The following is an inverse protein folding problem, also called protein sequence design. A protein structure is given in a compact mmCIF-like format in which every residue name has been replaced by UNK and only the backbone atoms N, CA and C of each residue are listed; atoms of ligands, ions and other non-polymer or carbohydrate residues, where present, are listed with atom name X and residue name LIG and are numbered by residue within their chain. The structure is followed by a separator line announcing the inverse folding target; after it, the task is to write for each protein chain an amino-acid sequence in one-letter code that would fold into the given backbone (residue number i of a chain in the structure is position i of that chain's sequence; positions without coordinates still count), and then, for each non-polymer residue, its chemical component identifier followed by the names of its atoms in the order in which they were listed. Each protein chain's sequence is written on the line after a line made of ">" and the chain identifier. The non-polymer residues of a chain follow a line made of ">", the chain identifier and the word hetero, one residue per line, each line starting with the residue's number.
data_IF_894276413422
#
_entry.id   IF_894276413422
#
_cell.length_a   1.000
_cell.length_b   1.000
_cell.length_c   1.000
_cell.angle_alpha   90.00
_cell.angle_beta   90.00
_cell.angle_gamma   90.00
#
_symmetry.space_group_name_H-M   'P 1'
#
loop_
_entity.id
_entity.type
_entity.pdbx_description
1 polymer ?
#
# COMPACT_ATOMS: atom_id res chain seq x y z
N UNK A 1 15.44 1.27 -23.73
CA UNK A 1 16.12 2.44 -23.00
C UNK A 1 16.26 3.98 -23.64
N UNK A 2 15.48 3.63 -24.65
CA UNK A 2 15.34 5.46 -25.10
C UNK A 2 13.97 6.02 -24.40
N UNK A 3 13.10 5.16 -24.52
CA UNK A 3 11.72 5.88 -23.76
C UNK A 3 11.79 6.48 -22.95
N UNK A 4 12.44 5.66 -21.30
CA UNK A 4 12.30 5.94 -20.29
C UNK A 4 13.46 7.37 -19.95
N UNK A 5 14.31 7.84 -20.83
CA UNK A 5 14.52 9.43 -21.11
C UNK A 5 13.74 10.37 -21.33
N UNK A 6 13.19 10.31 -22.30
CA UNK A 6 11.89 11.25 -22.76
C UNK A 6 10.92 11.46 -21.70
N UNK A 7 10.24 10.54 -20.77
CA UNK A 7 9.64 10.93 -19.72
C UNK A 7 10.17 11.35 -18.36
N UNK A 8 11.38 11.88 -17.86
CA UNK A 8 11.93 12.40 -17.45
C UNK A 8 12.16 13.74 -17.99
N UNK A 9 11.92 14.05 -19.33
CA UNK A 9 12.59 15.39 -19.63
C UNK A 9 11.19 16.24 -20.18
N UNK A 10 10.20 15.14 -19.78
CA UNK A 10 8.71 16.04 -20.24
C UNK A 10 8.13 16.55 -18.69
N UNK A 11 8.58 15.63 -17.88
CA UNK A 11 8.47 16.10 -16.18
C UNK A 11 8.74 17.37 -15.65
N UNK A 12 9.68 18.41 -16.52
CA UNK A 12 10.83 19.08 -16.04
C UNK A 12 10.03 20.26 -17.14
N UNK A 13 9.12 20.41 -17.26
CA UNK A 13 8.96 21.72 -18.60
C UNK A 13 7.52 22.17 -18.09
N UNK A 14 6.63 20.85 -17.11
CA UNK A 14 5.16 21.28 -16.94
C UNK A 14 4.94 22.62 -15.18
N UNK A 15 5.84 22.30 -14.95
CA UNK A 15 5.98 23.29 -14.12
C UNK A 15 5.79 24.79 -13.64
N UNK A 16 6.11 25.21 -14.67
CA UNK A 16 6.39 26.93 -14.76
C UNK A 16 5.38 27.98 -15.32
N UNK A 17 4.18 27.48 -15.62
CA UNK A 17 2.60 28.13 -15.36
C UNK A 17 1.59 28.08 -15.13
N UNK A 18 1.82 28.74 -13.56
CA UNK A 18 0.98 29.11 -12.55
C UNK A 18 0.87 30.50 -12.32
N UNK A 19 -0.08 31.54 -13.02
CA UNK A 19 0.30 32.77 -13.04
C UNK A 19 0.37 33.15 -11.94
N UNK A 20 1.39 33.94 -11.48
CA UNK A 20 1.63 34.43 -9.75
C UNK A 20 1.12 36.11 -10.11
N UNK A 21 0.05 36.40 -9.52
CA UNK A 21 -0.59 37.65 -8.64
C UNK A 21 -0.83 36.99 -7.29
N UNK A 22 0.32 37.67 -6.29
CA UNK A 22 0.03 38.24 -5.10
C UNK A 22 1.13 38.88 -5.00
N UNK A 23 0.85 40.46 -4.27
CA UNK A 23 1.59 41.40 -3.53
C UNK A 23 2.25 40.92 -3.02
N UNK A 24 3.92 41.34 -2.83
CA UNK A 24 4.97 41.79 -2.69
C UNK A 24 4.36 41.99 -0.98
N UNK A 25 3.95 41.58 0.26
CA UNK A 25 4.37 42.37 1.72
C UNK A 25 5.48 41.57 2.34
N UNK A 26 6.51 42.73 2.65
CA UNK A 26 7.55 42.18 3.53
C UNK A 26 7.32 41.85 4.83
N UNK A 27 7.80 40.94 4.87
CA UNK A 27 8.38 39.99 6.24
C UNK A 27 8.79 38.70 5.93
N UNK A 28 10.26 38.62 6.38
CA UNK A 28 10.23 37.04 6.01
C UNK A 28 10.20 35.95 7.49
N UNK A 29 8.30 35.56 7.00
CA UNK A 29 7.95 34.52 8.08
C UNK A 29 7.68 33.63 6.92
N UNK A 30 8.38 32.13 7.80
CA UNK A 30 8.62 30.85 6.65
C UNK A 30 7.46 30.78 6.51
N UNK A 31 7.39 30.32 5.05
CA UNK A 31 6.62 29.89 4.24
C UNK A 31 5.31 28.72 5.07
N UNK A 32 4.46 29.11 5.25
CA UNK A 32 3.78 28.10 5.37
C UNK A 32 3.09 27.04 5.38
N UNK A 33 2.80 27.05 3.23
CA UNK A 33 2.80 25.57 2.93
C UNK A 33 4.10 25.15 2.49
N UNK A 34 4.42 24.19 2.84
CA UNK A 34 5.71 23.44 2.22
C UNK A 34 5.28 22.11 1.24
N UNK A 35 6.08 22.28 0.08
CA UNK A 35 5.67 21.34 -1.00
C UNK A 35 6.80 20.35 -0.85
N UNK A 36 6.49 18.99 -0.72
CA UNK A 36 7.24 18.00 -1.04
C UNK A 36 7.29 16.51 -2.18
N UNK A 37 8.34 16.08 -2.75
CA UNK A 37 8.59 15.27 -3.29
C UNK A 37 9.15 13.78 -2.15
N UNK A 38 8.23 12.66 -2.75
CA UNK A 38 8.91 11.52 -1.67
C UNK A 38 8.96 10.14 -2.75
N UNK A 39 10.05 9.55 -2.38
CA UNK A 39 10.22 8.14 -2.89
C UNK A 39 10.43 7.17 -2.15
N UNK A 40 10.28 5.90 -2.16
CA UNK A 40 10.22 5.02 -1.26
C UNK A 40 9.93 3.60 -2.01
N UNK A 41 9.89 2.21 -1.00
CA UNK A 41 9.80 0.86 -0.95
C UNK A 41 8.54 0.59 0.12
N UNK A 42 7.29 0.19 -0.14
CA UNK A 42 6.47 -0.63 0.16
C UNK A 42 6.64 -2.17 0.47
N UNK A 43 6.62 -2.43 1.79
CA UNK A 43 7.20 -3.94 2.68
C UNK A 43 6.21 -3.95 3.06
N UNK A 44 5.33 -5.18 2.73
CA UNK A 44 4.36 -5.50 3.43
C UNK A 44 3.32 -6.70 2.87
N UNK A 45 2.19 -6.90 3.08
CA UNK A 45 1.24 -7.70 2.79
C UNK A 45 -0.32 -7.87 2.96
N UNK A 46 -1.17 -8.17 2.41
CA UNK A 46 -1.99 -8.44 3.08
C UNK A 46 -2.47 -9.71 3.86
N UNK A 47 -2.64 -9.53 5.01
CA UNK A 47 -2.87 -9.94 6.55
C UNK A 47 -3.58 -10.36 7.00
N UNK A 48 -4.18 -11.48 7.63
CA UNK A 48 -5.60 -11.64 8.31
C UNK A 48 -5.02 -11.07 9.73
N UNK A 49 -6.52 -10.80 10.57
CA UNK A 49 -5.83 -10.43 11.87
C UNK A 49 -5.47 -11.25 12.61
N UNK A 50 -5.18 -12.76 12.24
CA UNK A 50 -5.20 -13.78 13.07
C UNK A 50 -4.98 -14.87 11.94
N UNK A 51 -4.03 -15.91 12.06
CA UNK A 51 -3.46 -16.57 11.47
C UNK A 51 -4.95 -17.34 11.37
N UNK A 52 -5.45 -17.85 9.92
CA UNK A 52 -6.42 -18.77 10.22
C UNK A 52 -6.73 -20.31 10.06
N UNK A 53 -7.75 -20.61 10.99
CA UNK A 53 -7.42 -22.26 11.52
C UNK A 53 -7.30 -23.47 10.39
N UNK A 54 -7.43 -23.15 8.91
CA UNK A 54 -7.21 -24.13 7.94
C UNK A 54 -5.63 -23.90 7.86
N UNK A 55 -5.05 -22.45 7.94
CA UNK A 55 -3.75 -22.96 7.90
C UNK A 55 -2.21 -23.45 8.48
N UNK A 56 -2.09 -24.40 8.40
CA UNK A 56 -1.60 -25.10 9.50
C UNK A 56 -0.23 -24.57 9.58
N UNK A 57 0.47 -23.90 8.59
CA UNK A 57 1.88 -23.73 8.49
C UNK A 57 2.14 -22.74 7.25
N UNK A 58 2.83 -21.28 7.65
CA UNK A 58 3.42 -20.54 6.63
C UNK A 58 4.46 -20.76 6.13
N UNK A 59 4.91 -21.81 4.76
CA UNK A 59 6.49 -21.98 4.09
C UNK A 59 7.01 -21.08 3.67
N UNK A 60 6.52 -20.08 3.17
CA UNK A 60 7.33 -18.75 2.89
C UNK A 60 6.31 -17.42 2.58
N UNK A 61 7.30 -16.16 3.25
CA UNK A 61 6.34 -15.07 2.95
C UNK A 61 7.66 -14.20 2.10
N UNK A 62 7.27 -13.77 1.17
CA UNK A 62 7.56 -12.68 0.60
C UNK A 62 6.67 -11.43 0.77
N UNK A 63 7.40 -10.26 1.34
CA UNK A 63 6.61 -9.01 1.40
C UNK A 63 7.02 -8.01 0.62
N UNK A 64 7.07 -8.38 -0.44
CA UNK A 64 7.68 -7.42 -1.81
C UNK A 64 8.55 -6.40 -1.30
N UNK A 65 8.79 -5.47 -1.89
CA UNK A 65 9.87 -4.66 -2.05
C UNK A 65 9.63 -3.30 -3.39
N UNK A 66 8.45 -2.70 -3.21
CA UNK A 66 7.68 -2.25 -4.76
C UNK A 66 7.87 -0.88 -4.62
N UNK A 67 8.14 0.10 -5.59
CA UNK A 67 8.68 1.45 -6.01
C UNK A 67 6.89 2.17 -5.29
N UNK A 68 7.34 3.03 -4.55
CA UNK A 68 6.15 4.50 -4.53
C UNK A 68 6.63 5.35 -4.45
N UNK A 69 6.02 6.77 -5.23
CA UNK A 69 6.57 7.85 -5.16
C UNK A 69 5.06 8.42 -5.10
N UNK A 70 4.95 9.88 -4.36
CA UNK A 70 4.49 10.85 -4.35
C UNK A 70 4.03 11.93 -3.85
N UNK A 71 4.00 12.97 -3.90
CA UNK A 71 3.91 14.68 -3.80
C UNK A 71 3.02 14.82 -2.62
N UNK A 72 3.82 15.22 -1.63
CA UNK A 72 3.47 15.88 -0.09
C UNK A 72 3.49 17.38 -0.21
N UNK A 73 2.37 17.67 0.46
CA UNK A 73 1.98 19.16 0.95
C UNK A 73 1.78 19.19 1.99
N UNK A 74 2.19 20.27 3.18
CA UNK A 74 2.10 20.29 4.39
C UNK A 74 1.86 21.66 4.64
N UNK A 75 1.06 21.84 5.68
CA UNK A 75 0.66 23.53 6.22
C UNK A 75 0.59 23.45 8.12
N UNK A 76 1.47 24.62 7.27
CA UNK A 76 1.66 24.91 9.46
C UNK A 76 0.11 26.07 10.13
N UNK A 77 -0.37 25.27 10.97
CA UNK A 77 -1.31 26.22 11.44
C UNK A 77 -1.33 27.17 12.15
N UNK A 78 0.29 27.69 12.67
CA UNK A 78 0.40 28.96 12.84
C UNK A 78 2.20 28.61 12.56
N UNK A 79 3.35 29.68 11.78
CA UNK A 79 4.41 29.81 12.22
C UNK A 79 5.35 29.18 13.25
N UNK A 80 4.99 29.24 14.32
CA UNK A 80 5.37 28.69 15.49
C UNK A 80 4.90 27.35 15.65
N UNK A 81 3.87 26.61 15.35
CA UNK A 81 3.40 25.30 16.12
C UNK A 81 3.96 24.55 15.13
N UNK A 82 4.52 23.85 16.54
CA UNK A 82 4.91 22.42 15.98
C UNK A 82 4.33 21.42 15.23
N UNK A 83 3.03 21.89 14.99
CA UNK A 83 1.59 20.84 14.18
C UNK A 83 2.00 21.51 12.80
N UNK A 84 1.35 20.85 12.11
CA UNK A 84 1.02 20.68 10.12
C UNK A 84 0.21 20.05 9.59
N UNK A 85 -0.84 20.21 8.67
CA UNK A 85 -1.52 19.61 8.21
C UNK A 85 -1.28 18.75 7.01
N UNK A 86 -0.82 17.61 7.18
CA UNK A 86 -0.24 16.67 5.62
C UNK A 86 -1.82 16.34 4.57
N UNK A 87 -1.58 16.93 3.87
CA UNK A 87 -2.03 16.63 2.31
C UNK A 87 -1.16 15.84 1.10
N UNK A 88 -1.58 14.33 0.48
CA UNK A 88 -0.57 14.50 -0.54
C UNK A 88 -1.25 13.68 -1.82
N UNK A 89 -0.51 13.10 -2.34
CA UNK A 89 -0.84 12.21 -3.59
C UNK A 89 0.09 11.27 -4.08
N UNK A 90 -0.16 10.18 -3.96
CA UNK A 90 1.29 8.86 -4.19
C UNK A 90 0.28 7.84 -5.12
N UNK A 91 1.65 7.53 -5.66
CA UNK A 91 1.30 6.45 -6.49
C UNK A 91 2.01 5.15 -5.96
N UNK A 92 1.25 4.33 -5.45
CA UNK A 92 1.38 3.02 -5.18
C UNK A 92 1.56 1.70 -5.35
N UNK A 93 2.39 1.17 -5.70
CA UNK A 93 2.69 -0.41 -5.87
C UNK A 93 2.62 -1.28 -4.48
N UNK A 94 1.40 -2.10 -4.18
CA UNK A 94 1.51 -3.07 -3.29
C UNK A 94 1.73 -4.52 -3.92
N UNK A 95 2.53 -5.42 -3.36
CA UNK A 95 2.75 -6.77 -3.75
C UNK A 95 3.48 -7.43 -3.08
N UNK A 96 3.04 -8.43 -2.21
CA UNK A 96 3.35 -9.70 -1.55
C UNK A 96 3.16 -10.97 -1.98
N UNK A 97 3.65 -11.98 -2.07
CA UNK A 97 3.52 -13.39 -2.15
C UNK A 97 3.64 -14.43 -1.35
N UNK A 98 2.69 -15.36 -0.39
CA UNK A 98 3.04 -15.83 0.44
C UNK A 98 2.64 -17.71 0.07
N UNK A 99 3.57 -18.71 0.56
CA UNK A 99 2.85 -20.09 0.21
C UNK A 99 2.42 -20.51 1.74
N UNK A 100 1.83 -20.94 2.21
CA UNK A 100 0.44 -21.91 2.95
C UNK A 100 0.70 -22.94 2.89
N UNK A 101 0.81 -23.75 3.82
CA UNK A 101 0.05 -25.21 3.87
C UNK A 101 -1.46 -25.66 4.89
N UNK A 102 -2.45 -25.53 3.58
CA UNK A 102 -3.38 -25.98 3.82
C UNK A 102 -3.90 -27.26 3.91
N UNK A 103 -5.26 -26.89 5.49
CA UNK A 103 -5.40 -28.60 5.94
C UNK A 103 -6.94 -28.29 6.19
N UNK A 104 -7.64 -28.94 5.79
CA UNK A 104 -9.45 -28.30 5.58
C UNK A 104 -10.02 -27.27 5.61
N UNK A 105 -9.45 -27.24 4.28
CA UNK A 105 -9.44 -25.46 3.75
C UNK A 105 -10.78 -25.86 2.91
N UNK A 106 -11.95 -25.16 3.89
CA UNK A 106 -13.43 -24.75 2.72
C UNK A 106 -13.45 -24.19 1.56
N UNK A 107 -13.19 -24.61 0.35
CA UNK A 107 -13.32 -23.91 -0.83
C UNK A 107 -14.88 -23.94 -1.81
N UNK A 108 -15.63 -23.00 -1.83
CA UNK A 108 -17.32 -22.75 -2.49
C UNK A 108 -16.98 -22.24 -4.02
N UNK A 109 -15.95 -22.60 -4.68
CA UNK A 109 -15.83 -21.67 -5.94
C UNK A 109 -15.95 -23.01 -7.43
N UNK A 110 -16.52 -23.99 -7.10
CA UNK A 110 -16.00 -25.23 -8.01
C UNK A 110 -17.39 -26.40 -7.92
N UNK A 111 -18.57 -25.75 -7.67
CA UNK A 111 -19.84 -26.38 -8.17
C UNK A 111 -20.82 -25.83 -8.80
N UNK A 112 -21.44 -26.29 -9.68
CA UNK A 112 -22.64 -26.05 -10.38
C UNK A 112 -23.78 -25.55 -9.23
N UNK A 113 -23.60 -26.85 -8.19
CA UNK A 113 -24.57 -26.59 -6.92
C UNK A 113 -23.74 -25.65 -6.05
N UNK A 114 -22.36 -25.29 -5.60
CA UNK A 114 -22.51 -24.59 -4.96
C UNK A 114 -21.73 -25.06 -3.39
N UNK A 115 -21.70 -26.83 -3.87
CA UNK A 115 -21.02 -27.34 -2.17
C UNK A 115 -19.79 -27.16 -2.06
N UNK A 116 -19.99 -26.88 -0.86
CA UNK A 116 -18.44 -26.88 0.01
C UNK A 116 -17.71 -27.97 -0.30
N UNK A 117 -15.93 -27.97 -0.48
CA UNK A 117 -15.53 -28.69 -0.67
C UNK A 117 -13.97 -28.58 -0.01
N UNK A 118 -13.47 -29.69 0.63
CA UNK A 118 -12.43 -29.03 1.60
C UNK A 118 -11.06 -29.39 0.83
N UNK A 119 -10.03 -28.56 1.07
CA UNK A 119 -8.51 -28.98 0.38
C UNK A 119 -7.80 -28.86 1.48
N UNK A 120 -6.53 -29.59 1.17
CA UNK A 120 -5.74 -30.22 1.89
C UNK A 120 -4.07 -30.43 1.07
N UNK A 121 -3.08 -29.29 1.53
CA UNK A 121 -2.26 -29.25 0.31
C UNK A 121 -1.40 -27.68 0.26
N UNK A 122 -0.56 -27.19 -0.22
CA UNK A 122 0.11 -25.92 -0.42
C UNK A 122 -0.88 -25.20 -1.68
N UNK A 123 -0.74 -23.99 -0.83
CA UNK A 123 -1.72 -22.87 -1.36
C UNK A 123 -0.06 -21.61 -1.48
N UNK A 124 -0.16 -21.17 -3.02
CA UNK A 124 0.61 -19.89 -3.14
C UNK A 124 -0.47 -18.70 -3.56
N UNK A 125 -0.26 -17.67 -2.45
CA UNK A 125 -1.32 -16.35 -3.33
C UNK A 125 0.01 -15.63 -3.55
N UNK A 126 -0.02 -14.48 -4.41
CA UNK A 126 0.25 -13.38 -4.96
C UNK A 126 -0.58 -12.53 -5.53
N UNK A 127 0.07 -11.08 -4.77
CA UNK A 127 -1.08 -10.02 -5.41
C UNK A 127 0.14 -8.85 -5.75
N UNK A 128 -0.20 -7.93 -6.87
CA UNK A 128 -0.40 -6.83 -7.35
C UNK A 128 -1.16 -5.90 -7.45
N UNK A 129 -1.24 -4.84 -6.98
CA UNK A 129 -2.26 -4.01 -6.71
C UNK A 129 -1.76 -2.40 -7.01
N UNK A 130 -1.88 -1.27 -7.85
CA UNK A 130 -1.85 -0.65 -8.09
C UNK A 130 -2.45 0.59 -7.83
N UNK A 131 -2.72 1.69 -6.87
CA UNK A 131 -3.02 2.32 -6.11
C UNK A 131 -2.67 3.69 -6.68
N UNK A 132 -3.83 5.01 -6.52
CA UNK A 132 -3.90 6.39 -6.58
C UNK A 132 -3.66 6.60 -5.06
N UNK A 133 -3.11 6.78 -3.97
CA UNK A 133 -3.47 7.21 -2.51
C UNK A 133 -3.31 8.73 -2.21
N UNK A 134 -4.41 9.52 -1.54
CA UNK A 134 -4.58 10.52 -1.24
C UNK A 134 -4.16 10.42 0.37
N UNK A 135 -3.33 10.64 1.22
CA UNK A 135 -3.21 10.60 2.39
C UNK A 135 -3.53 12.03 3.10
N UNK A 136 -3.91 11.84 4.19
CA UNK A 136 -4.48 13.28 4.86
C UNK A 136 -4.23 12.94 6.39
N UNK A 137 -3.58 14.01 7.13
CA UNK A 137 -3.43 13.80 8.87
C UNK A 137 -2.92 14.87 9.14
N UNK A 138 -2.01 14.96 10.32
CA UNK A 138 -1.25 15.56 10.90
C UNK A 138 -0.12 15.54 11.65
N UNK A 139 1.15 16.23 11.04
CA UNK A 139 2.49 15.97 11.50
C UNK A 139 2.61 16.58 12.59
N UNK A 140 4.09 16.84 13.92
CA UNK A 140 4.49 16.65 15.13
C UNK A 140 6.01 16.72 14.88
N UNK A 141 6.81 18.10 14.70
CA UNK A 141 7.82 17.89 15.08
C UNK A 141 8.33 17.82 16.42
N UNK A 142 9.34 16.67 16.70
CA UNK A 142 9.27 16.87 18.06
C UNK A 142 10.36 18.24 18.64
N UNK A 143 10.43 19.27 19.67
CA UNK A 143 11.46 19.73 20.14
C UNK A 143 12.74 19.19 20.04
N UNK A 144 13.73 20.27 19.97
CA UNK A 144 15.05 19.75 20.04
C UNK A 144 15.33 18.28 19.28
N UNK A 145 14.92 17.97 18.32
CA UNK A 145 14.80 16.94 17.29
C UNK A 145 14.85 16.61 15.77
N UNK A 146 15.32 16.40 15.06
CA UNK A 146 15.18 16.35 13.67
C UNK A 146 14.25 15.05 13.40
N UNK A 147 12.88 14.44 14.19
CA UNK A 147 12.20 13.72 13.99
C UNK A 147 11.27 14.28 14.07
N UNK A 148 10.07 13.91 12.91
CA UNK A 148 8.67 14.54 12.74
C UNK A 148 7.69 13.32 12.88
N UNK A 149 7.14 12.95 13.53
CA UNK A 149 5.88 12.00 13.65
C UNK A 149 4.80 12.31 12.94
N UNK A 150 4.14 11.66 12.25
CA UNK A 150 2.77 11.56 11.58
C UNK A 150 1.76 10.69 11.99
N UNK A 151 0.38 11.17 11.92
CA UNK A 151 -0.38 10.32 12.27
C UNK A 151 -1.69 10.78 11.29
N UNK A 152 -2.47 10.07 10.62
CA UNK A 152 -3.77 10.22 9.80
C UNK A 152 -4.49 9.30 9.13
N UNK A 153 -5.11 9.53 8.35
CA UNK A 153 -6.09 8.71 7.60
C UNK A 153 -5.37 8.23 5.86
N UNK A 154 -5.75 7.37 5.23
CA UNK A 154 -5.49 7.84 3.55
C UNK A 154 -6.84 6.49 3.00
N UNK A 155 -6.96 7.95 1.83
CA UNK A 155 -7.79 6.90 0.89
C UNK A 155 -6.97 6.29 -0.13
N UNK A 156 -7.47 5.15 -0.69
CA UNK A 156 -6.27 4.73 -1.91
C UNK A 156 -7.53 4.23 -2.54
N UNK A 157 -7.40 4.71 -4.15
CA UNK A 157 -7.91 3.72 -5.35
C UNK A 157 -7.58 2.90 -6.28
N UNK A 158 -7.80 1.73 -6.61
CA UNK A 158 -7.17 1.04 -7.42
C UNK A 158 -7.17 1.00 -8.82
N UNK A 159 -5.92 1.26 -8.93
CA UNK A 159 -5.73 1.23 -10.99
C UNK A 159 -5.89 0.02 -11.47
N UNK A 160 -5.01 -0.85 -10.64
CA UNK A 160 -4.75 -2.15 -11.14
C UNK A 160 -5.07 -3.29 -10.22
N UNK A 161 -5.78 -4.14 -10.12
CA UNK A 161 -6.25 -5.31 -9.33
C UNK A 161 -5.51 -6.75 -9.48
N UNK A 162 -4.50 -7.50 -9.55
CA UNK A 162 -4.30 -8.85 -9.32
C UNK A 162 -3.93 -9.11 -8.42
N UNK A 163 -4.57 -10.40 -8.50
CA UNK A 163 -4.86 -11.23 -6.97
C UNK A 163 -4.76 -12.74 -7.34
N UNK A 164 -4.25 -13.39 -7.19
CA UNK A 164 -3.61 -15.11 -7.82
C UNK A 164 -3.78 -16.08 -6.49
N UNK A 165 -4.62 -16.90 -6.84
CA UNK A 165 -4.26 -18.34 -5.64
C UNK A 165 -4.12 -18.97 -6.13
N UNK A 166 -2.99 -19.99 -6.14
CA UNK A 166 -2.38 -20.92 -7.17
C UNK A 166 -2.80 -22.34 -5.67
N UNK A 167 -3.32 -23.26 -6.37
CA UNK A 167 -3.57 -24.40 -5.51
C UNK A 167 -2.44 -25.49 -6.16
N UNK A 168 -1.71 -26.24 -5.11
CA UNK A 168 -1.68 -27.52 -5.45
C UNK A 168 -1.65 -28.70 -5.85
N UNK A 169 -2.34 -29.20 -7.47
CA UNK A 169 -2.83 -30.07 -7.43
C UNK A 169 -2.60 -31.78 -7.18
N UNK A 170 -1.44 -31.83 -6.64
CA UNK A 170 -1.26 -33.00 -5.84
C UNK A 170 -1.71 -33.03 -4.81
N UNK A 171 -2.55 -32.17 -3.75
CA UNK A 171 -3.12 -31.50 -2.48
C UNK A 171 -4.73 -32.97 -2.83
N UNK A 172 -4.94 -33.22 -1.69
CA UNK A 172 -6.32 -33.09 -1.30
C UNK A 172 -7.40 -32.74 -1.40
N UNK A 173 -8.60 -32.87 -2.69
CA UNK A 173 -10.01 -32.33 -2.22
C UNK A 173 -10.93 -32.72 -2.01
N UNK A 174 -11.63 -32.96 -1.00
CA UNK A 174 -12.28 -34.17 -0.19
C UNK A 174 -11.96 -35.88 0.28
N UNK A 175 -10.56 -35.40 0.49
CA UNK A 175 -9.79 -37.09 0.27
C UNK A 175 -9.36 -36.89 -0.76
N UNK A 176 -9.56 -37.05 -1.85
CA UNK A 176 -8.71 -37.23 -3.42
C UNK A 176 -8.14 -36.26 -3.74
N UNK A 177 -6.85 -36.73 -4.48
CA UNK A 177 -6.19 -36.17 -5.17
C UNK A 177 -6.92 -35.66 -6.44
N UNK A 178 -6.10 -33.81 -6.52
CA UNK A 178 -7.49 -33.25 -7.32
C UNK A 178 -7.16 -33.08 -8.44
N UNK A 179 -5.58 -32.65 -8.73
CA UNK A 179 -5.02 -32.80 -10.26
C UNK A 179 -3.87 -33.02 -10.30
N UNK A 180 -3.51 -34.44 -10.08
CA UNK A 180 -1.77 -34.89 -10.44
C UNK A 180 -1.27 -33.83 -10.74
N UNK A 181 0.61 -33.84 -10.69
CA UNK A 181 1.08 -32.69 -11.50
C UNK A 181 1.22 -31.53 -12.01
N UNK A 182 -0.39 -30.67 -11.91
CA UNK A 182 -0.86 -29.39 -11.96
C UNK A 182 -0.98 -28.63 -11.34
N UNK A 183 -0.82 -27.39 -11.71
CA UNK A 183 -1.32 -26.48 -10.61
C UNK A 183 -2.47 -25.38 -10.92
N UNK A 184 -3.16 -25.28 -9.80
CA UNK A 184 -4.47 -24.63 -10.45
C UNK A 184 -4.53 -23.30 -10.15
N UNK A 185 -4.34 -22.49 -11.29
CA UNK A 185 -3.97 -20.50 -10.78
C UNK A 185 -5.54 -20.40 -11.09
N UNK A 186 -6.00 -19.54 -9.77
CA UNK A 186 -7.08 -18.63 -9.69
C UNK A 186 -7.06 -17.39 -9.30
N UNK A 187 -7.49 -16.59 -10.49
CA UNK A 187 -7.20 -15.10 -10.54
C UNK A 187 -8.34 -14.71 -10.01
N UNK A 188 -8.42 -13.68 -8.79
CA UNK A 188 -9.49 -13.13 -7.82
C UNK A 188 -9.06 -11.68 -7.86
N UNK A 189 -8.81 -11.10 -8.97
CA UNK A 189 -8.25 -9.73 -8.69
C UNK A 189 -9.62 -8.91 -9.13
N UNK A 190 -10.47 -9.16 -9.73
CA UNK A 190 -11.81 -8.83 -9.62
C UNK A 190 -13.00 -8.79 -8.52
N UNK A 191 -12.46 -9.51 -7.70
CA UNK A 191 -13.21 -9.32 -6.29
C UNK A 191 -12.44 -8.49 -5.17
N UNK A 192 -11.41 -7.84 -5.59
CA UNK A 192 -10.68 -7.08 -5.00
C UNK A 192 -11.52 -5.88 -4.29
N UNK A 193 -11.72 -5.03 -3.58
CA UNK A 193 -12.69 -3.72 -3.45
C UNK A 193 -11.94 -2.55 -3.80
N UNK A 194 -12.22 -1.88 -4.76
CA UNK A 194 -11.32 -0.75 -5.55
C UNK A 194 -10.79 0.50 -4.77
N UNK A 195 -11.81 0.50 -3.80
CA UNK A 195 -11.67 1.89 -2.58
C UNK A 195 -10.82 1.22 -1.60
N UNK A 196 -9.87 1.67 -1.14
CA UNK A 196 -9.57 1.22 0.15
C UNK A 196 -9.08 2.91 1.30
N UNK A 197 -9.62 1.95 2.60
CA UNK A 197 -9.32 3.26 3.49
C UNK A 197 -8.76 2.72 4.98
N UNK A 198 -7.70 3.55 4.74
CA UNK A 198 -6.56 2.82 6.20
C UNK A 198 -6.30 4.06 6.85
N UNK A 199 -5.62 4.02 8.40
CA UNK A 199 -5.08 4.74 9.00
C UNK A 199 -3.69 4.47 8.58
N UNK A 200 -3.35 5.94 8.85
CA UNK A 200 -1.22 6.04 8.56
C UNK A 200 -0.74 6.47 9.63
N UNK A 201 0.07 6.09 10.24
CA UNK A 201 1.57 6.74 10.77
C UNK A 201 3.03 6.04 10.31
N UNK A 202 4.07 7.21 11.21
CA UNK A 202 5.00 7.16 10.70
C UNK A 202 5.85 8.33 11.33
N UNK A 203 6.92 8.23 10.72
CA UNK A 203 8.19 9.42 11.53
C UNK A 203 9.12 9.71 10.42
N UNK A 204 9.02 10.71 9.88
CA UNK A 204 10.22 11.19 8.94
C UNK A 204 11.38 11.70 9.72
N UNK A 205 12.72 11.52 9.67
CA UNK A 205 14.12 11.96 9.89
C UNK A 205 14.30 12.82 9.19
N UNK A 206 14.89 13.82 9.81
CA UNK A 206 15.08 15.33 8.87
C UNK A 206 16.41 15.24 8.50
N UNK A 207 17.36 14.82 7.32
CA UNK A 207 18.97 14.80 7.58
C UNK A 207 19.03 16.62 7.20
N UNK A 208 18.58 16.83 5.99
CA UNK A 208 18.67 18.53 5.56
C UNK A 208 17.45 19.20 5.57
N UNK A 209 17.99 20.55 5.47
CA UNK A 209 16.48 21.12 5.47
C UNK A 209 15.79 20.83 3.83
N UNK A 210 16.10 20.56 3.26
CA UNK A 210 15.73 19.48 1.89
C UNK A 210 15.49 18.15 2.18
N UNK A 211 16.42 17.30 2.46
CA UNK A 211 16.67 15.63 2.49
C UNK A 211 15.68 15.27 3.79
N UNK A 212 14.97 14.21 3.54
CA UNK A 212 14.87 13.25 5.03
C UNK A 212 14.71 12.03 4.64
N UNK A 213 14.73 11.10 5.59
CA UNK A 213 14.12 9.61 5.34
C UNK A 213 13.28 9.79 6.25
N UNK A 214 12.08 8.75 5.58
CA UNK A 214 10.65 8.55 5.73
C UNK A 214 10.35 7.51 6.02
N UNK A 215 9.65 6.78 6.78
CA UNK A 215 9.19 5.42 7.74
C UNK A 215 7.72 5.34 7.94
N UNK A 216 6.85 5.41 7.10
CA UNK A 216 5.20 5.41 6.71
C UNK A 216 4.57 3.88 7.12
N UNK A 217 3.94 3.30 8.22
CA UNK A 217 3.17 2.30 8.36
C UNK A 217 1.72 2.79 7.99
N UNK A 218 1.08 2.01 6.87
CA UNK A 218 -0.23 1.85 6.21
C UNK A 218 -0.99 0.64 6.92
N UNK A 219 -2.07 0.96 7.69
CA UNK A 219 -2.73 -0.35 8.14
C UNK A 219 -4.65 0.12 7.40
N UNK A 220 -4.80 -0.35 6.10
CA UNK A 220 -6.21 -1.20 5.63
C UNK A 220 -7.36 -1.34 6.91
N UNK A 221 -8.08 -0.94 6.60
CA UNK A 221 -9.16 -0.84 7.54
C UNK A 221 -10.05 -1.70 6.62
N UNK A 222 -11.07 -1.23 5.93
CA UNK A 222 -11.63 -2.57 5.30
C UNK A 222 -10.80 -4.30 4.62
N UNK A 223 -11.82 -5.23 4.79
CA UNK A 223 -11.23 -6.53 4.26
C UNK A 223 -11.29 -6.29 2.37
N UNK A 224 -9.79 -6.51 1.99
CA UNK A 224 -9.63 -6.14 0.50
C UNK A 224 -10.30 -7.25 -0.37
N UNK A 225 -11.06 -7.64 0.01
CA UNK A 225 -12.45 -8.79 -0.70
C UNK A 225 -13.65 -8.31 -0.29
N UNK A 226 -14.55 -7.92 -1.42
CA UNK A 226 -15.86 -7.57 -1.83
C UNK A 226 -16.79 -8.65 -0.75
N UNK A 227 -17.59 -8.29 0.02
CA UNK A 227 -19.13 -9.13 0.42
C UNK A 227 -19.59 -10.13 -0.05
N UNK A 228 -19.51 -10.20 -1.72
CA UNK A 228 -19.59 -11.23 -2.32
C UNK A 228 -18.30 -12.61 -2.63
N UNK A 229 -17.50 -12.24 -2.08
CA UNK A 229 -16.36 -13.66 -2.14
C UNK A 229 -16.48 -14.37 -1.12
N UNK A 230 -17.06 -15.65 -1.20
CA UNK A 230 -17.59 -16.70 -0.47
C UNK A 230 -16.44 -17.45 -0.26
N UNK A 231 -15.23 -17.28 -1.15
CA UNK A 231 -14.65 -18.45 -1.71
C UNK A 231 -13.28 -18.98 -0.47
N UNK A 232 -13.38 -17.64 -0.19
CA UNK A 232 -12.23 -18.31 1.29
C UNK A 232 -12.45 -17.32 2.49
N UNK A 233 -12.81 -18.24 3.75
CA UNK A 233 -13.22 -17.54 4.95
C UNK A 233 -12.31 -16.29 5.63
N UNK A 234 -11.36 -15.93 5.05
CA UNK A 234 -10.41 -15.43 5.26
C UNK A 234 -10.36 -13.47 5.38
N UNK A 235 -10.61 -12.83 5.93
CA UNK A 235 -10.56 -11.17 6.05
C UNK A 235 -9.17 -10.87 6.09
N UNK A 236 -8.47 -10.85 4.74
CA UNK A 236 -7.55 -10.10 4.76
C UNK A 236 -7.21 -8.41 5.02
N UNK A 237 -6.06 -7.92 5.12
CA UNK A 237 -6.17 -6.58 5.30
C UNK A 237 -4.67 -5.83 5.13
N UNK A 238 -4.20 -5.07 4.55
CA UNK A 238 -3.45 -4.67 3.94
C UNK A 238 -2.62 -3.79 5.07
N UNK A 239 -1.42 -4.47 5.63
CA UNK A 239 -0.29 -4.25 6.07
C UNK A 239 0.76 -3.95 5.36
N UNK A 240 1.15 -2.30 5.43
CA UNK A 240 2.42 -1.93 4.72
C UNK A 240 3.42 -0.75 5.24
N UNK A 241 4.81 -1.25 4.86
CA UNK A 241 5.48 -0.49 5.87
C UNK A 241 6.30 0.12 4.72
N UNK A 242 5.78 1.96 4.42
CA UNK A 242 6.71 2.53 3.18
C UNK A 242 8.48 2.51 3.99
N UNK A 243 9.41 2.79 3.09
CA UNK A 243 10.13 3.50 3.50
C UNK A 243 11.15 4.16 2.41
N UNK A 244 11.54 5.28 2.89
CA UNK A 244 11.67 5.59 1.52
C UNK A 244 12.62 7.56 1.70
N UNK A 245 12.77 8.05 1.06
CA UNK A 245 13.27 9.57 1.29
C UNK A 245 12.49 10.25 0.58
N UNK A 246 12.78 11.19 1.20
CA UNK A 246 11.89 12.84 1.39
C UNK A 246 12.73 14.26 0.82
N UNK A 247 11.87 14.68 -0.08
CA UNK A 247 12.76 15.97 -0.62
C UNK A 247 11.77 17.35 -0.06
N UNK A 248 11.98 18.04 0.09
CA UNK A 248 11.20 18.88 0.41
C UNK A 248 11.61 20.54 -0.24
N UNK A 249 10.96 21.08 -1.08
CA UNK A 249 11.35 22.79 -1.91
C UNK A 249 10.70 23.71 -0.49
N UNK A 250 11.39 23.98 0.33
CA UNK A 250 11.04 25.32 1.14
C UNK A 250 11.35 26.33 0.32
N UNK A 251 10.07 26.85 -0.02
CA UNK A 251 10.05 28.75 -0.85
C UNK A 251 10.33 29.68 0.31
#
# INVERSE_FOLDING_TARGET
>A
MKMIRMLLLGLSLGLLALPARAAETGDEQPSRLGVGVHLGFNIGGALPPSVPKPVKKVTAFMPGGTPNVGLDLSYRLTPASPFSLLLGLEYDIRSFSTTVQAEDMPIRYQSEDFKEQHYTGYQRVEMDTRYVVVPVGVSYALPNSSFRLMAGGYYAHALKRKFTAKLDGDGLMDGRVYQEGAVLAFSLGDFLVRNDVGVRFGADYQIDPHWGLTARMNVGLPKIFDKSFEVMPYSLRHVFLNLGVSYRINR
#
